data_IF_106880271383
#
_entry.id   IF_106880271383
#
_cell.length_a   1.000
_cell.length_b   1.000
_cell.length_c   1.000
_cell.angle_alpha   90.00
_cell.angle_beta   90.00
_cell.angle_gamma   90.00
#
_symmetry.space_group_name_H-M   'P 1'
#
loop_
_entity.id
_entity.type
_entity.pdbx_description
1 polymer ?
#
# COMPACT_ATOMS: atom_id res chain seq x y z
N UNK A 1 -4.96 20.12 -5.26
CA UNK A 1 -4.66 20.27 -6.31
C UNK A 1 -3.39 19.07 -6.60
N UNK A 2 -2.25 18.91 -5.91
CA UNK A 2 -1.05 18.12 -5.96
C UNK A 2 -1.77 16.56 -6.20
N UNK A 3 -2.25 16.12 -5.19
CA UNK A 3 -2.88 14.68 -4.91
C UNK A 3 -3.92 14.16 -6.42
N UNK A 4 -4.83 14.95 -6.47
CA UNK A 4 -5.83 14.69 -7.80
C UNK A 4 -4.65 14.36 -9.02
N UNK A 5 -3.36 15.95 -9.65
CA UNK A 5 -2.65 15.28 -10.39
C UNK A 5 -1.80 13.88 -10.32
N UNK A 6 -1.29 13.24 -9.11
CA UNK A 6 -1.04 12.26 -9.01
C UNK A 6 -2.09 11.04 -9.74
N UNK A 7 -2.77 10.81 -9.13
CA UNK A 7 -4.01 10.34 -9.03
C UNK A 7 -4.39 9.73 -10.78
N UNK A 8 -4.35 10.97 -11.30
CA UNK A 8 -4.92 11.18 -12.82
C UNK A 8 -3.46 10.60 -13.39
N UNK A 9 -2.35 10.57 -12.88
CA UNK A 9 -1.33 9.94 -14.31
C UNK A 9 -1.09 8.95 -13.77
N UNK A 10 -1.62 7.78 -12.17
CA UNK A 10 -1.59 6.60 -12.21
C UNK A 10 -2.89 6.02 -12.52
N UNK A 11 -3.74 6.85 -13.05
CA UNK A 11 -4.98 5.87 -13.75
C UNK A 11 -5.28 5.83 -14.85
N UNK A 12 -3.91 5.86 -15.66
CA UNK A 12 -3.27 5.97 -17.03
C UNK A 12 -2.30 4.97 -17.15
N UNK A 13 -1.51 4.04 -16.15
CA UNK A 13 -0.35 3.26 -16.00
C UNK A 13 -0.60 2.37 -17.24
N UNK A 14 0.09 1.44 -18.15
CA UNK A 14 -0.01 0.71 -18.68
C UNK A 14 -0.95 -0.85 -18.13
N UNK A 15 -1.20 -1.69 -19.04
CA UNK A 15 -1.52 -3.22 -18.34
C UNK A 15 -0.23 -3.83 -18.19
N UNK A 16 0.97 -3.59 -19.16
CA UNK A 16 2.44 -4.09 -18.00
C UNK A 16 2.28 -3.99 -16.75
N UNK A 17 1.87 -2.48 -16.11
CA UNK A 17 2.34 -2.14 -14.91
C UNK A 17 1.35 -2.52 -13.80
N UNK A 18 -0.36 -2.86 -14.68
CA UNK A 18 -0.94 -3.06 -13.46
C UNK A 18 -0.45 -4.06 -13.52
N UNK A 19 -0.63 -5.48 -14.48
CA UNK A 19 0.42 -6.62 -13.63
C UNK A 19 1.42 -6.87 -12.86
N UNK A 20 2.12 -6.00 -13.06
CA UNK A 20 3.46 -6.24 -11.86
C UNK A 20 2.58 -5.70 -10.61
N UNK A 21 1.82 -5.00 -10.09
CA UNK A 21 1.25 -4.59 -9.14
C UNK A 21 0.37 -5.83 -8.84
N UNK A 22 -0.22 -6.15 -9.58
CA UNK A 22 -0.84 -7.69 -9.27
C UNK A 22 0.31 -8.87 -8.86
N UNK A 23 1.15 -9.11 -9.54
CA UNK A 23 2.46 -9.96 -8.80
C UNK A 23 2.49 -9.96 -7.61
N UNK A 24 3.30 -8.32 -7.52
CA UNK A 24 3.34 -8.07 -6.15
C UNK A 24 2.12 -8.60 -4.96
N UNK A 25 1.06 -8.29 -5.37
CA UNK A 25 -0.36 -8.54 -4.33
C UNK A 25 -0.28 -9.72 -3.77
N UNK A 26 -0.19 -10.56 -5.49
CA UNK A 26 -0.34 -12.23 -5.48
C UNK A 26 0.65 -12.98 -4.02
N UNK A 27 1.92 -12.13 -4.06
CA UNK A 27 3.12 -12.54 -3.40
C UNK A 27 2.71 -11.75 -1.89
N UNK A 28 2.03 -10.76 -1.80
CA UNK A 28 1.56 -10.38 -0.49
C UNK A 28 0.45 -11.29 -0.11
N UNK A 29 -0.57 -12.13 -0.83
CA UNK A 29 -1.41 -12.54 -0.51
C UNK A 29 -0.71 -13.99 0.48
N UNK A 30 0.01 -14.57 -0.05
CA UNK A 30 0.91 -15.91 0.01
C UNK A 30 1.61 -15.41 1.01
N UNK A 31 2.16 -14.35 1.16
CA UNK A 31 2.82 -14.35 2.86
C UNK A 31 1.58 -13.82 3.97
N UNK A 32 1.11 -13.05 3.85
CA UNK A 32 -0.29 -13.30 4.68
C UNK A 32 -1.08 -14.67 5.02
N UNK A 33 -0.58 -15.34 4.25
CA UNK A 33 -1.42 -16.96 4.23
C UNK A 33 -1.05 -18.10 5.25
N UNK A 34 0.67 -17.67 5.03
CA UNK A 34 1.69 -18.75 5.62
C UNK A 34 1.97 -17.71 6.93
N UNK A 35 1.33 -17.17 6.83
CA UNK A 35 1.85 -15.98 8.16
C UNK A 35 3.02 -15.50 8.20
N UNK A 36 3.85 -15.07 7.23
CA UNK A 36 5.00 -14.48 7.06
C UNK A 36 4.86 -13.21 7.19
N UNK A 37 5.29 -12.56 8.05
CA UNK A 37 5.26 -10.92 8.54
C UNK A 37 6.34 -10.57 7.56
N UNK A 38 7.41 -11.19 8.20
CA UNK A 38 8.33 -10.44 6.68
C UNK A 38 8.20 -10.02 5.59
N UNK A 39 7.99 -11.24 4.80
CA UNK A 39 7.31 -11.35 3.42
C UNK A 39 6.29 -10.59 3.43
N UNK A 40 5.23 -10.51 4.24
CA UNK A 40 3.81 -9.36 4.23
C UNK A 40 4.41 -7.76 4.34
N UNK A 41 5.60 -7.26 5.20
CA UNK A 41 6.19 -5.99 5.13
C UNK A 41 6.87 -5.64 3.49
N UNK A 42 7.50 -6.77 3.30
CA UNK A 42 8.23 -6.64 2.04
C UNK A 42 7.69 -6.33 0.60
N UNK A 43 6.62 -7.13 0.75
CA UNK A 43 5.35 -6.75 -0.36
C UNK A 43 5.09 -5.66 -0.37
N UNK A 44 4.10 -5.52 0.66
CA UNK A 44 3.38 -4.24 1.04
C UNK A 44 4.09 -3.06 0.73
N UNK A 45 5.42 -2.93 1.37
CA UNK A 45 5.99 -1.36 0.68
C UNK A 45 6.66 -1.67 -0.54
N UNK A 46 6.90 -2.88 -1.14
CA UNK A 46 6.88 -2.66 -3.03
C UNK A 46 5.60 -2.87 -3.96
N UNK A 47 4.28 -2.84 -3.26
CA UNK A 47 3.24 -2.37 -4.18
C UNK A 47 3.05 -0.78 -4.08
N UNK A 48 3.14 -0.61 -2.99
CA UNK A 48 2.92 1.29 -2.58
C UNK A 48 4.22 1.43 -3.30
N UNK A 49 5.92 1.73 -3.31
CA UNK A 49 6.82 1.93 -4.14
C UNK A 49 6.49 2.32 -5.50
N UNK A 50 6.12 0.50 -5.68
CA UNK A 50 6.34 1.06 -7.19
C UNK A 50 5.32 1.60 -8.11
N UNK A 51 3.71 1.89 -7.18
CA UNK A 51 2.97 3.03 -7.59
C UNK A 51 3.14 3.73 -7.47
N UNK A 52 3.75 3.95 -6.20
CA UNK A 52 4.67 5.97 -6.47
C UNK A 52 5.78 6.37 -7.27
N UNK A 53 6.39 5.49 -7.54
CA UNK A 53 7.15 5.76 -8.51
C UNK A 53 6.41 6.36 -10.20
N UNK A 54 5.48 5.55 -10.39
CA UNK A 54 4.90 5.71 -11.60
C UNK A 54 4.24 7.09 -11.53
N UNK A 55 4.16 7.53 -10.75
CA UNK A 55 3.49 9.14 -10.62
C UNK A 55 4.86 9.93 -11.29
N UNK A 56 6.17 9.42 -10.93
CA UNK A 56 7.47 10.45 -11.25
C UNK A 56 7.37 11.92 -10.44
N UNK A 57 6.57 12.00 -9.29
CA UNK A 57 7.09 12.96 -8.49
C UNK A 57 7.80 13.00 -7.67
N UNK A 58 9.53 13.29 -8.47
CA UNK A 58 10.93 12.60 -7.78
C UNK A 58 11.08 13.49 -6.74
N UNK A 59 10.35 14.42 -5.65
CA UNK A 59 10.68 15.03 -5.10
C UNK A 59 9.94 14.79 -3.57
N UNK A 60 8.73 14.19 -3.83
CA UNK A 60 7.77 13.50 -2.97
C UNK A 60 8.55 12.48 -2.35
N UNK A 61 9.28 11.33 -3.65
CA UNK A 61 9.79 10.18 -2.95
C UNK A 61 10.05 9.84 -1.97
N UNK A 62 11.46 10.77 -1.76
CA UNK A 62 12.10 10.49 -0.60
C UNK A 62 11.51 11.28 0.68
N UNK A 63 10.43 11.70 0.96
CA UNK A 63 9.80 11.92 1.92
C UNK A 63 9.08 11.15 2.34
N UNK A 64 8.06 10.52 1.51
CA UNK A 64 7.55 9.41 1.63
C UNK A 64 8.53 8.20 2.30
N UNK A 65 9.61 7.70 1.47
CA UNK A 65 10.43 7.03 1.79
C UNK A 65 10.84 7.00 3.39
N UNK A 66 11.09 8.40 3.81
CA UNK A 66 11.79 8.77 4.83
C UNK A 66 10.41 8.65 5.89
N UNK A 67 9.60 8.43 6.22
CA UNK A 67 7.87 8.22 6.42
C UNK A 67 7.83 6.92 7.11
N UNK A 68 8.27 5.96 5.63
CA UNK A 68 7.74 4.71 5.48
C UNK A 68 9.01 4.06 6.91
N UNK A 69 10.28 4.67 6.67
CA UNK A 69 11.10 3.87 7.35
C UNK A 69 10.80 4.08 8.96
N UNK A 70 10.39 5.03 9.12
CA UNK A 70 10.13 5.41 10.95
C UNK A 70 8.38 4.36 11.17
N UNK A 71 7.45 4.36 10.52
CA UNK A 71 6.52 3.57 10.72
C UNK A 71 7.02 2.05 10.31
N UNK A 72 7.64 1.62 9.87
CA UNK A 72 7.67 0.67 9.25
C UNK A 72 8.11 -1.13 11.15
N UNK A 73 8.85 -0.17 12.12
CA UNK A 73 8.96 -0.52 13.05
C UNK A 73 7.92 -0.90 14.01
N UNK A 74 6.54 -0.01 13.41
CA UNK A 74 5.32 0.11 14.24
C UNK A 74 4.19 -1.12 13.70
N UNK A 75 4.99 -1.13 12.35
CA UNK A 75 4.03 -2.15 11.75
C UNK A 75 4.41 -3.94 11.43
N UNK A 76 5.49 -3.89 11.90
CA UNK A 76 5.99 -5.18 12.19
C UNK A 76 5.92 -5.62 13.73
N UNK A 77 5.97 -4.74 14.39
CA UNK A 77 4.96 -5.00 16.27
C UNK A 77 3.88 -5.33 15.88
N UNK A 78 2.78 -4.58 15.00
CA UNK A 78 1.52 -4.90 15.24
C UNK A 78 1.46 -6.06 14.41
N UNK A 79 1.89 -6.33 13.10
CA UNK A 79 1.66 -7.48 12.72
C UNK A 79 2.04 -8.50 13.83
N UNK A 80 2.87 -8.55 14.34
CA UNK A 80 3.26 -9.61 15.56
C UNK A 80 2.19 -9.82 16.48
N UNK A 81 1.91 -8.95 16.83
CA UNK A 81 0.75 -9.14 17.83
C UNK A 81 -0.74 -9.80 17.62
N UNK A 82 -0.86 -9.10 16.33
CA UNK A 82 -2.34 -9.73 15.83
C UNK A 82 -2.46 -10.73 14.72
N UNK A 83 -1.19 -10.91 14.02
CA UNK A 83 -0.72 -11.97 12.78
C UNK A 83 -1.22 -11.35 11.71
N UNK A 84 -0.73 -11.97 10.59
CA UNK A 84 -1.00 -11.23 9.05
C UNK A 84 -2.53 -11.65 8.56
N UNK A 85 -3.07 -12.59 9.06
CA UNK A 85 -4.77 -12.48 8.70
C UNK A 85 -5.40 -11.64 9.08
N UNK A 86 -4.85 -10.56 10.25
CA UNK A 86 -6.24 -9.33 10.54
C UNK A 86 -5.56 -8.24 9.46
N UNK A 87 -4.37 -8.05 9.09
CA UNK A 87 -4.00 -6.96 7.95
C UNK A 87 -5.45 -7.19 6.80
N UNK A 88 -6.64 -6.24 6.85
CA UNK A 88 -7.15 -6.36 5.94
C UNK A 88 -6.38 -5.89 4.48
N UNK A 89 -6.62 -6.14 3.58
CA UNK A 89 -5.76 -5.99 2.31
C UNK A 89 -6.65 -4.89 1.27
N UNK A 90 -6.20 -3.87 1.19
CA UNK A 90 -6.76 -3.00 -0.14
C UNK A 90 -6.53 -2.77 -1.70
N UNK A 91 -5.20 -3.44 -1.70
CA UNK A 91 -4.23 -3.88 -2.99
C UNK A 91 -5.03 -4.15 -4.31
N UNK A 92 -6.49 -5.36 -3.88
CA UNK A 92 -7.47 -5.56 -4.63
C UNK A 92 -7.97 -4.41 -4.88
N UNK A 93 -8.80 -3.90 -4.12
CA UNK A 93 -9.30 -2.51 -4.73
C UNK A 93 -8.63 -1.78 -5.08
N UNK A 94 -7.43 -1.33 -5.40
CA UNK A 94 -6.39 -0.39 -5.99
C UNK A 94 -6.49 -0.91 -7.35
N UNK A 95 -5.79 -2.43 -7.52
CA UNK A 95 -5.63 -2.90 -8.60
C UNK A 95 -7.52 -2.97 -9.88
N UNK A 96 -8.31 -3.04 -9.21
CA UNK A 96 -9.50 -2.88 -9.56
C UNK A 96 -10.06 -1.49 -10.37
N UNK A 97 -9.84 -0.60 -8.96
CA UNK A 97 -10.17 0.68 -9.63
C UNK A 97 -8.94 1.44 -10.95
N UNK A 98 -7.86 1.02 -10.69
CA UNK A 98 -6.85 1.29 -12.59
C UNK A 98 -7.28 0.96 -13.26
N UNK A 99 -7.60 -0.70 -13.11
CA UNK A 99 -8.31 -1.78 -14.26
C UNK A 99 -9.67 -1.01 -15.31
N UNK A 100 -10.58 -0.50 -13.85
CA UNK A 100 -11.41 0.40 -14.26
C UNK A 100 -11.45 1.73 -14.80
N UNK A 101 -10.29 2.03 -14.91
CA UNK A 101 -9.65 3.23 -15.08
C UNK A 101 -10.94 4.72 -14.04
N UNK A 102 -11.26 3.70 -13.21
CA UNK A 102 -12.31 4.72 -11.96
C UNK A 102 -11.58 5.55 -11.17
N UNK A 103 -10.97 6.95 -11.09
CA UNK A 103 -10.44 7.90 -10.12
C UNK A 103 -10.83 7.84 -8.95
N UNK A 104 -12.44 7.77 -8.72
CA UNK A 104 -13.00 8.16 -7.87
C UNK A 104 -12.52 6.70 -6.76
N UNK A 105 -12.98 5.57 -7.03
CA UNK A 105 -13.10 4.33 -6.43
C UNK A 105 -11.45 4.28 -6.11
N UNK A 106 -10.01 4.65 -6.97
CA UNK A 106 -8.72 4.93 -7.20
C UNK A 106 -8.41 5.61 -5.71
N UNK A 107 -8.95 6.65 -5.27
CA UNK A 107 -8.89 7.58 -4.41
C UNK A 107 -9.57 6.69 -2.64
N UNK A 108 -10.77 6.19 -3.24
CA UNK A 108 -11.56 5.84 -1.64
C UNK A 108 -10.66 4.94 -1.75
N UNK A 109 -10.16 3.61 -2.47
CA UNK A 109 -9.27 2.86 -2.02
C UNK A 109 -7.95 2.79 -0.86
N UNK A 110 -7.41 4.01 -2.07
CA UNK A 110 -6.24 4.46 -1.32
C UNK A 110 -6.06 5.06 0.06
N UNK A 111 -7.20 6.30 0.31
CA UNK A 111 -7.25 6.74 1.61
C UNK A 111 -7.90 5.50 2.39
N UNK A 112 -8.55 4.26 2.00
CA UNK A 112 -8.72 3.02 3.12
C UNK A 112 -7.66 2.54 3.56
N UNK A 113 -6.69 2.33 2.42
CA UNK A 113 -5.50 1.48 2.59
C UNK A 113 -4.62 2.26 3.72
N UNK A 114 -4.29 3.54 3.50
CA UNK A 114 -3.56 4.51 4.15
C UNK A 114 -3.95 4.79 5.78
N UNK A 115 -5.40 4.88 5.90
CA UNK A 115 -6.05 4.85 7.12
C UNK A 115 -6.13 3.49 8.22
N UNK A 116 -5.97 2.61 6.83
CA UNK A 116 -5.78 1.29 7.70
C UNK A 116 -4.39 1.06 8.04
N UNK A 117 -3.23 1.16 7.67
CA UNK A 117 -2.10 1.61 8.23
C UNK A 117 -1.64 2.48 9.48
N UNK A 118 -2.75 3.47 9.06
CA UNK A 118 -2.38 4.35 10.12
C UNK A 118 -3.68 4.50 10.93
N UNK A 119 -4.55 3.91 11.62
CA UNK A 119 -5.15 2.98 12.52
C UNK A 119 -4.44 2.23 13.77
N UNK A 120 -3.13 1.99 13.08
CA UNK A 120 -1.87 1.22 13.79
C UNK A 120 -1.56 2.33 14.27
N UNK A 121 -1.50 3.51 14.57
CA UNK A 121 -1.21 3.63 16.21
C UNK A 121 -2.04 4.11 16.95
N UNK A 122 -2.87 4.13 18.47
CA UNK A 122 -3.09 4.47 19.61
C UNK A 122 -3.35 4.03 20.82
N UNK A 123 -3.97 2.77 20.69
CA UNK A 123 -4.71 1.41 21.63
C UNK A 123 -3.43 0.75 22.35
N UNK A 124 -2.51 0.64 21.72
CA UNK A 124 -1.24 0.03 21.93
C UNK A 124 -0.30 0.67 22.72
N UNK A 125 0.03 2.00 23.20
CA UNK A 125 0.93 2.74 23.59
C UNK A 125 0.09 2.78 25.24
N UNK A 126 -1.12 2.81 25.37
CA UNK A 126 -2.05 2.56 26.82
C UNK A 126 -2.17 1.65 27.35
N UNK A 127 -1.31 0.38 27.50
CA UNK A 127 -2.15 -0.56 28.69
C UNK A 127 -0.44 -0.70 29.52
#
# INVERSE_FOLDING_TARGET
>A
MIIISVLNKIIHITDTQISQLQTIDEQLDFAIYDGNITGYLQHNHAFHFYLYNLTQYDVAIPFIQSLWLQLGPYMRIICGRNGTAQMQDQHKSIVSALIAKNVSNLLIAMNADIKQGAKIPMDAVIK
#
